data_IF_355665227129
#
_entry.id   IF_355665227129
#
_cell.length_a   1.000
_cell.length_b   1.000
_cell.length_c   1.000
_cell.angle_alpha   90.00
_cell.angle_beta   90.00
_cell.angle_gamma   90.00
#
_symmetry.space_group_name_H-M   'P 1'
#
loop_
_entity.id
_entity.type
_entity.pdbx_description
1 polymer ?
#
# COMPACT_ATOMS: atom_id res chain seq x y z
N UNK A 1 7.60 -14.66 6.04
CA UNK A 1 8.69 -13.27 6.17
C UNK A 1 7.65 -12.33 6.45
N UNK A 2 6.91 -12.04 5.55
CA UNK A 2 6.19 -10.28 5.66
C UNK A 2 5.89 -9.85 6.58
N UNK A 3 4.90 -10.61 7.58
CA UNK A 3 4.33 -10.62 8.96
C UNK A 3 5.61 -9.80 9.82
N UNK A 4 7.18 -9.72 9.93
CA UNK A 4 7.94 -9.53 10.37
C UNK A 4 8.27 -8.03 9.85
N UNK A 5 7.80 -7.52 8.87
CA UNK A 5 8.69 -6.66 8.07
C UNK A 5 7.55 -5.43 8.14
N UNK A 6 5.95 -5.78 8.88
CA UNK A 6 4.86 -4.34 9.37
C UNK A 6 5.09 -4.34 11.12
N UNK A 7 6.06 -5.92 11.06
CA UNK A 7 5.94 -5.79 13.31
C UNK A 7 7.31 -5.12 13.05
N UNK A 8 8.21 -4.83 12.18
CA UNK A 8 9.29 -4.41 12.44
C UNK A 8 9.18 -2.82 12.32
N UNK A 9 8.60 -2.16 11.23
CA UNK A 9 7.93 -1.06 11.20
C UNK A 9 6.85 -0.63 10.52
N UNK A 10 5.65 -0.32 11.24
CA UNK A 10 4.49 -0.41 11.25
C UNK A 10 3.87 0.68 10.27
N UNK A 11 5.10 1.72 9.93
CA UNK A 11 4.75 2.73 8.81
C UNK A 11 5.01 2.29 7.66
N UNK A 12 5.43 1.19 6.80
CA UNK A 12 6.19 0.53 5.99
C UNK A 12 4.55 0.11 4.83
N UNK A 13 4.04 0.93 4.45
CA UNK A 13 2.93 0.82 3.31
C UNK A 13 3.11 -0.22 2.34
N UNK A 14 4.48 -0.23 2.11
CA UNK A 14 4.97 -1.71 1.26
C UNK A 14 4.48 -2.89 1.95
N UNK A 15 4.66 -3.27 3.40
CA UNK A 15 4.02 -4.34 3.56
C UNK A 15 2.85 -4.79 3.40
N UNK A 16 1.83 -3.93 3.61
CA UNK A 16 0.73 -3.66 3.33
C UNK A 16 0.15 -4.25 2.12
N UNK A 17 0.88 -3.52 1.04
CA UNK A 17 0.35 -3.80 -0.61
C UNK A 17 0.96 -4.90 -0.78
N UNK A 18 1.80 -5.53 -0.25
CA UNK A 18 2.18 -6.90 -0.60
C UNK A 18 1.27 -7.98 0.14
N UNK A 19 0.76 -7.67 1.20
CA UNK A 19 0.30 -8.39 1.69
C UNK A 19 -1.00 -8.46 0.72
N UNK A 20 -2.01 -7.37 0.29
CA UNK A 20 -2.85 -6.80 -0.39
C UNK A 20 -2.98 -8.12 -1.53
N UNK A 21 -1.51 -7.70 -2.35
CA UNK A 21 -1.62 -8.30 -3.67
C UNK A 21 -1.74 -10.65 -3.09
N UNK A 22 -1.05 -10.70 -2.20
CA UNK A 22 -1.22 -12.31 -1.26
C UNK A 22 -2.61 -12.82 -1.09
N UNK A 23 -3.24 -11.57 -0.42
CA UNK A 23 -4.86 -12.13 -0.81
C UNK A 23 -5.90 -11.95 -1.87
N UNK A 24 -5.23 -10.94 -2.69
CA UNK A 24 -6.10 -11.01 -3.98
C UNK A 24 -5.41 -12.39 -4.60
N UNK A 25 -4.12 -12.81 -4.67
CA UNK A 25 -4.08 -14.34 -5.40
C UNK A 25 -4.36 -15.33 -4.68
N UNK A 26 -4.86 -14.83 -3.71
CA UNK A 26 -5.47 -16.41 -2.56
C UNK A 26 -7.16 -16.10 -2.97
N UNK A 27 -7.77 -15.16 -3.71
CA UNK A 27 -9.36 -14.53 -3.92
C UNK A 27 -9.87 -14.12 -2.94
N UNK A 28 -9.16 -13.43 -1.74
CA UNK A 28 -9.85 -12.92 -0.40
C UNK A 28 -9.40 -11.82 -0.84
N UNK A 29 -10.57 -11.06 -1.87
CA UNK A 29 -10.79 -9.44 -2.14
C UNK A 29 -11.20 -8.62 -0.99
N UNK A 30 -11.37 -8.85 0.29
CA UNK A 30 -12.08 -8.28 1.43
C UNK A 30 -11.21 -7.81 2.20
N UNK A 31 -10.30 -8.81 2.34
CA UNK A 31 -8.17 -8.61 3.01
C UNK A 31 -7.83 -8.05 2.33
N UNK A 32 -7.39 -8.06 1.07
CA UNK A 32 -7.08 -7.65 0.08
C UNK A 32 -6.84 -6.16 0.17
N UNK A 33 -8.48 -5.65 0.26
CA UNK A 33 -9.08 -4.01 0.14
C UNK A 33 -8.54 -3.39 1.58
N UNK A 34 -8.81 -4.55 2.46
CA UNK A 34 -8.58 -3.85 3.86
C UNK A 34 -6.59 -3.55 3.90
N UNK A 35 -5.88 -4.08 3.36
CA UNK A 35 -4.60 -4.21 3.49
C UNK A 35 -4.27 -2.65 2.52
N UNK A 36 -4.85 -2.96 1.46
CA UNK A 36 -4.57 -1.27 0.75
C UNK A 36 -4.86 -0.08 1.58
N UNK A 37 -6.32 -0.23 1.97
CA UNK A 37 -6.70 0.82 3.09
C UNK A 37 -5.61 1.25 3.84
N UNK A 38 -4.99 0.55 4.38
CA UNK A 38 -4.07 0.72 5.68
C UNK A 38 -2.57 1.48 4.70
N UNK A 39 -2.42 0.76 4.12
CA UNK A 39 -1.84 1.54 3.24
C UNK A 39 -1.73 2.82 2.74
N UNK A 40 -3.01 3.34 2.38
CA UNK A 40 -3.42 4.31 1.97
C UNK A 40 -3.50 5.94 3.37
N UNK A 41 -4.16 4.79 4.35
CA UNK A 41 -3.76 6.01 5.67
C UNK A 41 -2.41 6.01 6.15
N UNK A 42 -1.77 5.27 5.95
CA UNK A 42 -0.07 5.58 5.88
C UNK A 42 0.52 6.87 5.15
N UNK A 43 -0.25 6.11 3.61
CA UNK A 43 0.62 7.56 2.58
C UNK A 43 -0.19 8.46 2.91
N UNK A 44 -1.09 8.89 2.89
CA UNK A 44 -1.49 10.55 3.16
C UNK A 44 -1.10 10.98 4.34
N UNK A 45 0.01 10.33 5.07
CA UNK A 45 0.82 11.48 6.37
C UNK A 45 2.15 11.26 5.66
N UNK A 46 2.28 11.42 4.49
CA UNK A 46 3.50 11.47 3.75
C UNK A 46 3.72 12.59 2.25
N UNK A 47 4.35 13.75 2.34
CA UNK A 47 4.37 14.07 1.21
C UNK A 47 4.07 13.97 -0.31
N UNK A 48 3.12 14.09 -0.95
CA UNK A 48 3.07 13.71 -2.05
C UNK A 48 3.79 13.78 -3.19
N UNK A 49 4.85 14.55 -2.69
CA UNK A 49 6.07 15.02 -4.18
C UNK A 49 7.67 13.54 -3.52
N UNK A 50 7.40 13.32 -2.24
CA UNK A 50 7.98 12.30 -1.64
C UNK A 50 8.24 11.05 -2.98
N UNK A 51 9.63 11.00 -3.40
CA UNK A 51 10.10 9.78 -4.01
C UNK A 51 9.69 8.49 -3.14
N UNK A 52 9.40 7.28 -4.48
CA UNK A 52 9.40 6.16 -3.81
C UNK A 52 10.11 5.40 -4.04
N UNK A 53 11.44 4.95 -3.35
CA UNK A 53 12.27 3.97 -3.53
C UNK A 53 12.04 2.43 -3.52
N UNK A 54 12.29 1.81 -4.16
CA UNK A 54 12.94 1.74 -5.64
C UNK A 54 12.60 2.30 -6.92
N UNK A 55 11.10 2.26 -6.58
CA UNK A 55 10.43 2.86 -7.96
C UNK A 55 10.76 4.21 -8.35
N UNK A 56 12.22 4.12 -9.19
CA UNK A 56 12.07 5.24 -9.98
C UNK A 56 11.17 6.06 -10.70
N UNK A 57 10.61 7.24 -10.49
CA UNK A 57 10.40 7.91 -10.85
C UNK A 57 8.74 7.86 -10.52
N UNK A 58 8.23 7.25 -9.28
CA UNK A 58 7.00 7.23 -9.21
C UNK A 58 6.95 8.01 -7.65
N UNK A 59 6.04 9.34 -7.40
CA UNK A 59 5.93 9.63 -6.43
C UNK A 59 4.36 9.10 -5.20
N UNK A 60 4.52 9.90 -3.86
CA UNK A 60 3.43 9.08 -3.00
C UNK A 60 2.10 9.76 -4.19
N UNK A 61 2.15 10.61 -4.42
CA UNK A 61 0.83 11.10 -5.12
C UNK A 61 0.50 10.13 -6.07
N UNK A 62 1.49 9.46 -7.05
CA UNK A 62 1.10 8.18 -7.93
C UNK A 62 0.47 7.24 -7.31
N UNK A 63 1.23 6.81 -6.40
CA UNK A 63 1.17 5.70 -5.80
C UNK A 63 -0.34 5.45 -5.30
N UNK A 64 -0.77 6.86 -4.35
CA UNK A 64 -1.91 7.28 -4.10
C UNK A 64 -3.50 6.91 -4.71
N UNK A 65 -2.85 7.56 -5.94
CA UNK A 65 -4.25 7.68 -7.64
C UNK A 65 -3.99 6.73 -7.67
N UNK A 66 -3.29 5.66 -7.26
CA UNK A 66 -3.09 4.18 -8.35
C UNK A 66 -4.21 3.40 -7.30
N UNK A 67 -3.81 3.53 -5.93
CA UNK A 67 -4.47 2.42 -5.11
C UNK A 67 -6.34 3.02 -4.66
N UNK A 68 -6.62 4.36 -4.88
CA UNK A 68 -7.67 4.81 -4.77
C UNK A 68 -8.94 4.21 -5.99
N UNK A 69 -7.94 4.36 -6.95
CA UNK A 69 -8.54 3.01 -7.99
C UNK A 69 -8.50 2.03 -7.93
N UNK A 70 -8.01 1.45 -7.73
CA UNK A 70 -8.01 -0.05 -7.38
C UNK A 70 -9.10 -0.87 -5.81
N UNK A 71 -9.19 0.73 -5.28
CA UNK A 71 -9.99 0.66 -3.98
C UNK A 71 -11.74 1.01 -4.44
N UNK A 72 -12.09 1.50 -5.60
CA UNK A 72 -13.06 1.91 -6.02
C UNK A 72 -13.58 3.27 -5.22
N UNK A 73 -12.15 4.31 -4.60
CA UNK A 73 -12.36 5.47 -4.13
C UNK A 73 -12.16 6.44 -5.01
N UNK A 74 -12.80 7.70 -4.51
CA UNK A 74 -13.06 8.90 -5.46
C UNK A 74 -11.54 9.64 -5.87
#
# INVERSE_FOLDING_TARGET
>A
MLSRVIYLNPAHYLGYLELGAVYDYQGKFDQARTMRKSALNILRGVSPEKRIEPYRGITVKDLLDHLEKQCGLP
#
